data_IF_947994969581
#
_entry.id   IF_947994969581
#
_cell.length_a   1.000
_cell.length_b   1.000
_cell.length_c   1.000
_cell.angle_alpha   90.00
_cell.angle_beta   90.00
_cell.angle_gamma   90.00
#
_symmetry.space_group_name_H-M   'P 1'
#
loop_
_entity.id
_entity.type
_entity.pdbx_description
1 polymer ?
#
# COMPACT_ATOMS: atom_id res chain seq x y z
N UNK A 1 15.15 -25.94 -15.02
CA UNK A 1 14.37 -26.76 -13.79
C UNK A 1 13.14 -25.83 -13.30
N UNK A 2 11.66 -26.31 -13.97
CA UNK A 2 10.64 -25.89 -13.42
C UNK A 2 11.11 -25.66 -11.82
N UNK A 3 10.51 -24.67 -10.90
CA UNK A 3 10.54 -24.28 -9.61
C UNK A 3 10.21 -25.71 -8.38
N UNK A 4 8.85 -26.13 -9.11
CA UNK A 4 8.81 -27.70 -8.69
C UNK A 4 9.65 -28.36 -8.12
N UNK A 5 10.92 -28.16 -8.73
CA UNK A 5 12.14 -29.22 -8.45
C UNK A 5 13.15 -28.50 -6.92
N UNK A 6 13.15 -27.04 -6.74
CA UNK A 6 13.28 -26.63 -5.58
C UNK A 6 12.24 -26.85 -4.59
N UNK A 7 12.72 -27.25 -3.13
CA UNK A 7 12.13 -26.91 -1.76
C UNK A 7 12.09 -25.23 -1.71
N UNK A 8 11.25 -24.69 -1.73
CA UNK A 8 11.43 -23.18 -1.24
C UNK A 8 10.80 -22.87 0.24
N UNK A 9 11.91 -22.27 0.89
CA UNK A 9 11.70 -22.14 2.07
C UNK A 9 12.21 -20.71 2.36
N UNK A 10 11.60 -19.61 1.43
CA UNK A 10 11.71 -17.98 1.79
C UNK A 10 10.91 -17.30 1.68
N UNK A 11 9.14 -18.03 1.94
CA UNK A 11 8.01 -17.64 1.96
C UNK A 11 7.88 -16.25 2.54
N UNK A 12 9.29 -15.64 3.39
CA UNK A 12 8.90 -13.92 4.13
C UNK A 12 9.46 -13.20 3.00
N UNK A 13 9.89 -13.62 1.92
CA UNK A 13 10.69 -12.49 0.75
C UNK A 13 9.37 -12.27 0.12
N UNK A 14 8.69 -13.53 -0.67
CA UNK A 14 7.11 -13.79 -1.17
C UNK A 14 6.44 -14.60 -1.53
N UNK A 15 5.77 -14.72 -1.72
CA UNK A 15 4.90 -16.42 -2.19
C UNK A 15 4.55 -16.51 -3.66
N UNK A 16 4.47 -18.02 -3.50
CA UNK A 16 3.37 -17.91 -5.02
C UNK A 16 2.38 -18.09 -4.48
N UNK A 17 1.53 -17.19 -6.10
CA UNK A 17 0.19 -16.98 -6.02
C UNK A 17 -0.70 -17.84 -6.27
N UNK A 18 -1.74 -17.94 -5.30
CA UNK A 18 -2.77 -19.03 -4.76
C UNK A 18 -3.58 -19.46 -6.15
N UNK A 19 -3.73 -20.85 -6.65
CA UNK A 19 -4.47 -20.98 -8.14
C UNK A 19 -5.87 -20.42 -7.81
N UNK A 20 -6.38 -20.21 -6.85
CA UNK A 20 -7.93 -19.27 -6.99
C UNK A 20 -7.79 -17.96 -6.71
N UNK A 21 -6.71 -17.24 -6.55
CA UNK A 21 -6.21 -15.67 -6.37
C UNK A 21 -5.82 -15.34 -7.98
N UNK A 22 -4.86 -16.34 -9.00
CA UNK A 22 -4.57 -16.36 -10.38
C UNK A 22 -6.30 -16.67 -10.94
N UNK A 23 -6.66 -17.32 -10.84
CA UNK A 23 -8.07 -17.56 -11.19
C UNK A 23 -8.93 -16.21 -11.64
N UNK A 24 -9.01 -15.66 -10.28
CA UNK A 24 -10.05 -14.54 -9.88
C UNK A 24 -9.44 -13.49 -10.67
N UNK A 25 -8.40 -13.63 -10.71
CA UNK A 25 -7.33 -11.77 -11.44
C UNK A 25 -7.82 -12.23 -12.79
N UNK A 26 -7.81 -13.82 -13.58
CA UNK A 26 -8.24 -13.41 -14.81
C UNK A 26 -9.53 -13.33 -15.17
N UNK A 27 -10.68 -13.96 -14.23
CA UNK A 27 -12.14 -13.69 -14.45
C UNK A 27 -11.82 -11.80 -14.22
N UNK A 28 -11.40 -11.26 -13.46
CA UNK A 28 -11.73 -9.60 -12.78
C UNK A 28 -11.11 -9.04 -14.50
N UNK A 29 -10.02 -9.33 -14.87
CA UNK A 29 -9.40 -8.77 -16.55
C UNK A 29 -10.35 -8.90 -17.52
N UNK A 30 -10.95 -10.55 -17.56
CA UNK A 30 -11.78 -10.69 -18.78
C UNK A 30 -13.19 -9.85 -18.77
N UNK A 31 -13.83 -9.60 -17.31
CA UNK A 31 -15.21 -9.50 -17.16
C UNK A 31 -15.32 -7.87 -16.57
N UNK A 32 -13.98 -7.59 -15.79
CA UNK A 32 -14.64 -5.78 -15.18
C UNK A 32 -12.91 -5.23 -15.75
N UNK A 33 -13.08 -4.90 -17.34
CA UNK A 33 -11.87 -4.72 -17.35
C UNK A 33 -12.20 -3.15 -18.00
N UNK A 34 -13.35 -2.63 -17.27
CA UNK A 34 -13.66 -1.06 -17.57
C UNK A 34 -13.05 0.15 -16.94
N UNK A 35 -13.00 0.98 -16.93
CA UNK A 35 -12.13 2.33 -16.26
C UNK A 35 -13.48 2.27 -14.55
N UNK A 36 -13.14 2.20 -13.38
CA UNK A 36 -13.76 2.32 -12.46
C UNK A 36 -14.33 4.26 -12.41
N UNK A 37 -13.59 5.01 -12.93
CA UNK A 37 -14.38 6.23 -12.88
C UNK A 37 -15.44 6.80 -13.88
N UNK A 38 -15.76 5.58 -14.85
CA UNK A 38 -16.61 6.00 -16.09
C UNK A 38 -18.45 5.64 -15.33
N UNK A 39 -19.43 5.97 -15.58
CA UNK A 39 -20.50 6.26 -15.27
C UNK A 39 -20.96 5.37 -15.84
N UNK A 40 -21.17 4.77 -16.84
CA UNK A 40 -21.70 3.69 -17.73
C UNK A 40 -21.68 2.22 -17.03
N UNK A 41 -22.26 1.37 -17.60
CA UNK A 41 -22.50 0.04 -17.04
C UNK A 41 -21.32 -0.92 -16.54
N UNK A 42 -20.29 -0.55 -17.78
CA UNK A 42 -18.77 -1.58 -17.52
C UNK A 42 -18.08 -0.69 -16.71
N UNK A 43 -17.76 0.60 -16.20
CA UNK A 43 -17.31 1.07 -15.45
C UNK A 43 -17.58 0.88 -14.02
N UNK A 44 -18.79 1.23 -13.88
CA UNK A 44 -19.71 0.93 -12.54
C UNK A 44 -19.87 -0.79 -12.29
N UNK A 45 -19.23 -1.65 -12.87
CA UNK A 45 -18.52 -3.01 -13.26
C UNK A 45 -17.37 -3.12 -12.47
N UNK A 46 -16.50 -2.50 -12.81
CA UNK A 46 -14.43 -2.43 -12.23
C UNK A 46 -14.95 -1.84 -10.90
N UNK A 47 -16.12 -0.72 -10.54
CA UNK A 47 -16.27 0.10 -9.31
C UNK A 47 -16.51 -0.97 -8.61
N UNK A 48 -17.55 -1.61 -8.76
CA UNK A 48 -17.89 -2.59 -7.76
C UNK A 48 -16.88 -3.43 -7.10
N UNK A 49 -16.21 -4.00 -8.42
CA UNK A 49 -15.32 -5.38 -7.75
C UNK A 49 -14.09 -4.44 -6.85
N UNK A 50 -13.60 -3.30 -7.13
CA UNK A 50 -12.62 -2.50 -5.98
C UNK A 50 -13.16 -2.44 -4.73
N UNK A 51 -14.77 -2.48 -5.06
CA UNK A 51 -15.45 -2.01 -3.66
C UNK A 51 -15.79 -3.20 -2.66
N UNK A 52 -16.03 -4.27 -3.23
CA UNK A 52 -16.28 -5.52 -2.88
C UNK A 52 -14.54 -5.94 -2.53
N UNK A 53 -13.48 -5.70 -3.37
CA UNK A 53 -11.93 -6.33 -2.99
C UNK A 53 -11.82 -5.10 -1.05
N UNK A 54 -12.29 -3.81 -1.32
CA UNK A 54 -11.88 -3.32 0.01
C UNK A 54 -12.60 -3.53 0.77
N UNK A 55 -14.03 -3.94 1.07
CA UNK A 55 -14.91 -4.55 1.83
C UNK A 55 -14.26 -5.92 2.31
N UNK A 56 -13.51 -6.75 1.69
CA UNK A 56 -13.43 -8.12 2.09
C UNK A 56 -12.18 -7.55 2.83
N UNK A 57 -11.30 -6.76 2.75
CA UNK A 57 -9.85 -6.14 3.42
C UNK A 57 -9.81 -5.53 4.56
N UNK A 58 -10.94 -4.90 4.43
CA UNK A 58 -11.18 -4.16 5.80
C UNK A 58 -12.26 -5.19 6.63
N UNK A 59 -12.48 -6.47 6.29
CA UNK A 59 -13.40 -7.02 7.01
C UNK A 59 -12.17 -8.45 7.76
N UNK A 60 -11.38 -8.66 7.32
CA UNK A 60 -9.67 -9.05 7.41
C UNK A 60 -9.33 -8.26 8.46
N UNK A 61 -9.54 -7.33 8.38
CA UNK A 61 -8.31 -6.18 9.40
C UNK A 61 -9.49 -5.74 10.64
N UNK A 62 -10.94 -5.34 10.31
CA UNK A 62 -11.41 -5.33 11.28
C UNK A 62 -11.61 -3.83 11.73
N UNK A 63 -11.63 -3.73 10.42
CA UNK A 63 -11.51 -1.60 10.22
C UNK A 63 -13.13 -1.38 9.45
N UNK A 64 -13.41 -0.27 9.16
CA UNK A 64 -14.23 0.61 8.19
C UNK A 64 -13.91 -0.07 6.79
N UNK A 65 -14.55 0.16 5.46
CA UNK A 65 -13.92 -0.18 3.95
C UNK A 65 -13.20 1.55 3.92
N UNK A 66 -13.66 2.15 4.24
CA UNK A 66 -12.84 3.86 4.06
C UNK A 66 -11.69 4.16 4.93
N UNK A 67 -11.39 3.02 5.39
CA UNK A 67 -10.27 3.49 6.21
C UNK A 67 -9.04 2.61 5.41
N UNK A 68 -9.65 1.45 4.47
CA UNK A 68 -8.61 1.17 3.56
C UNK A 68 -8.09 1.75 2.34
N UNK A 69 -7.07 1.93 1.88
CA UNK A 69 -6.74 2.98 1.02
C UNK A 69 -5.53 1.52 -0.07
N UNK A 70 -5.72 1.58 -1.72
CA UNK A 70 -5.22 0.59 -2.07
C UNK A 70 -4.01 1.62 -2.38
N UNK A 71 -2.49 0.78 -2.64
CA UNK A 71 -1.60 1.80 -2.80
C UNK A 71 -0.74 0.26 -4.02
N UNK A 72 0.44 0.58 -4.60
CA UNK A 72 0.84 -0.23 -5.21
C UNK A 72 1.86 -1.56 -4.66
N UNK A 73 1.66 -1.12 -3.30
CA UNK A 73 2.57 -2.31 -2.46
C UNK A 73 3.09 -1.33 -0.86
N UNK A 74 3.59 -2.64 -0.77
CA UNK A 74 3.94 -1.73 0.99
C UNK A 74 4.81 -0.93 1.45
N UNK A 75 5.74 -0.41 -0.02
CA UNK A 75 6.75 0.28 -0.28
C UNK A 75 6.11 2.17 -0.54
N UNK A 76 5.36 1.96 -1.24
CA UNK A 76 4.58 2.93 -1.51
C UNK A 76 3.55 3.45 -0.29
N UNK A 77 3.02 2.49 0.57
CA UNK A 77 2.06 2.25 1.84
C UNK A 77 3.12 3.55 2.83
N UNK A 78 3.60 3.01 3.14
CA UNK A 78 5.29 3.47 4.23
C UNK A 78 5.49 4.89 3.78
N UNK A 79 5.37 5.04 2.65
CA UNK A 79 6.31 6.35 1.39
C UNK A 79 4.76 6.94 1.96
N UNK A 80 3.84 6.85 1.84
CA UNK A 80 2.77 7.92 1.72
C UNK A 80 2.70 8.35 3.00
N UNK A 81 2.29 7.82 4.04
CA UNK A 81 2.28 8.09 5.86
C UNK A 81 3.14 8.79 5.92
N UNK A 82 4.63 7.99 5.59
CA UNK A 82 5.80 9.19 6.35
C UNK A 82 6.12 10.31 5.70
N UNK A 83 5.93 10.29 4.15
CA UNK A 83 6.12 11.49 3.45
C UNK A 83 5.14 12.58 3.68
N UNK A 84 4.10 11.83 3.83
CA UNK A 84 2.37 12.63 3.74
C UNK A 84 2.42 13.65 4.77
N UNK A 85 2.56 12.97 6.31
CA UNK A 85 2.53 13.67 7.73
C UNK A 85 3.95 14.51 7.62
N UNK A 86 5.10 13.68 7.85
CA UNK A 86 6.06 14.98 7.77
C UNK A 86 6.57 15.41 7.28
N UNK A 87 6.36 15.40 5.92
CA UNK A 87 7.27 16.66 4.99
C UNK A 87 6.42 17.91 5.06
N UNK A 88 5.46 18.10 4.97
CA UNK A 88 4.00 19.34 6.11
C UNK A 88 4.97 19.66 7.13
N UNK A 89 4.94 18.79 8.25
CA UNK A 89 5.41 19.33 9.51
C UNK A 89 7.13 20.00 9.38
N UNK A 90 7.95 19.05 8.95
CA UNK A 90 9.11 19.62 8.60
C UNK A 90 9.11 21.15 8.32
N UNK A 91 8.46 20.91 6.60
CA UNK A 91 8.16 22.95 6.31
C UNK A 91 7.41 23.66 6.73
N UNK A 92 6.69 23.07 8.02
CA UNK A 92 6.38 24.28 8.74
C UNK A 92 6.99 24.49 9.54
N UNK A 93 7.89 23.80 10.37
CA UNK A 93 9.15 24.30 11.27
C UNK A 93 10.33 24.95 10.65
N UNK A 94 11.25 24.69 9.39
CA UNK A 94 11.76 25.44 8.90
C UNK A 94 11.27 26.66 8.29
N UNK A 95 9.98 27.05 8.15
CA UNK A 95 9.76 27.83 8.05
C UNK A 95 9.06 28.95 8.85
N UNK A 96 9.65 28.69 10.15
CA UNK A 96 9.20 29.59 11.30
C UNK A 96 8.10 29.27 11.74
N UNK A 97 7.14 28.47 10.87
CA UNK A 97 5.40 28.61 12.04
C UNK A 97 5.29 27.40 12.50
N UNK A 98 6.24 26.84 12.86
CA UNK A 98 6.22 25.71 14.04
C UNK A 98 7.39 25.91 14.70
N UNK A 99 6.91 25.88 16.26
CA UNK A 99 8.41 26.18 17.51
C UNK A 99 9.61 24.85 17.48
N UNK A 100 8.86 24.01 17.40
CA UNK A 100 9.78 22.52 17.18
C UNK A 100 9.81 21.91 16.13
N UNK A 101 10.55 21.13 15.94
CA UNK A 101 10.71 20.39 14.80
C UNK A 101 10.23 18.92 15.17
N UNK A 102 9.16 18.20 14.00
CA UNK A 102 8.55 16.82 14.19
C UNK A 102 9.30 15.92 14.96
N UNK A 103 9.59 15.06 15.99
CA UNK A 103 9.90 14.45 16.59
C UNK A 103 9.03 12.66 16.20
N UNK A 104 9.79 12.02 16.03
CA UNK A 104 9.63 10.75 15.76
C UNK A 104 10.40 9.57 16.19
N UNK A 105 9.46 8.53 16.40
CA UNK A 105 9.98 7.60 16.95
C UNK A 105 10.18 6.24 16.32
N UNK A 106 11.24 5.55 15.95
CA UNK A 106 11.44 3.94 15.23
C UNK A 106 11.92 3.31 15.60
N UNK A 107 11.72 1.93 15.07
CA UNK A 107 12.88 0.81 15.41
C UNK A 107 14.14 0.81 14.35
N UNK A 108 15.14 0.45 15.11
CA UNK A 108 16.63 0.04 14.14
C UNK A 108 16.45 -1.25 13.07
N UNK A 109 15.44 -2.15 13.50
CA UNK A 109 14.96 -3.25 12.56
C UNK A 109 13.88 -3.29 11.72
N UNK A 110 13.05 -2.03 11.26
CA UNK A 110 12.17 -1.62 9.66
C UNK A 110 12.66 -1.68 9.21
N UNK A 111 12.00 -2.33 7.86
CA UNK A 111 11.81 -2.26 6.57
C UNK A 111 12.55 -1.21 6.16
N UNK A 112 13.48 -1.09 4.78
CA UNK A 112 13.76 0.17 4.36
C UNK A 112 13.01 0.89 3.66
N UNK A 113 11.61 0.48 3.10
CA UNK A 113 10.84 1.41 3.24
C UNK A 113 10.39 2.45 4.12
N UNK A 114 10.69 1.65 5.45
CA UNK A 114 10.61 2.91 6.48
C UNK A 114 11.97 3.74 7.02
N UNK A 115 13.13 2.72 7.05
CA UNK A 115 14.23 3.48 7.40
C UNK A 115 14.60 4.69 6.32
N UNK A 116 14.76 3.92 4.97
CA UNK A 116 15.58 5.47 4.29
C UNK A 116 14.53 6.47 4.29
N UNK A 117 13.14 6.74 4.09
CA UNK A 117 12.23 8.20 4.26
C UNK A 117 12.64 8.54 4.92
N UNK A 118 12.18 8.28 6.68
CA UNK A 118 13.14 8.87 8.04
C UNK A 118 14.27 9.27 7.74
N UNK A 119 15.22 8.44 7.64
CA UNK A 119 16.78 9.36 7.33
C UNK A 119 17.08 10.53 6.08
N UNK A 120 15.80 10.55 5.17
CA UNK A 120 15.81 11.25 4.52
C UNK A 120 15.45 12.54 5.17
N UNK A 121 14.39 12.22 5.92
CA UNK A 121 13.95 13.71 6.35
C UNK A 121 14.61 14.18 7.59
N UNK A 122 15.46 13.30 8.28
CA UNK A 122 16.20 13.55 8.96
C UNK A 122 17.17 15.11 8.89
N UNK A 123 17.82 14.21 7.65
CA UNK A 123 18.93 15.43 6.73
C UNK A 123 18.31 16.70 6.64
N UNK A 124 16.77 16.96 6.41
CA UNK A 124 16.35 18.36 6.33
C UNK A 124 16.16 19.07 7.82
N UNK A 125 16.93 18.59 8.99
CA UNK A 125 17.08 18.96 10.28
C UNK A 125 18.56 18.87 10.63
#
# INVERSE_FOLDING_TARGET
MPATDVIYLDAHATTPLDPAVAAEMDRVRRTAWGNPASQHVIGRRAAGVVEDARSKIAQSLACLPEEVIFTSGATEANNLIIKGLLTPLWRLWRGGRAQCPPHVISTPVEHQSVLDPLRRLQRWG
#
